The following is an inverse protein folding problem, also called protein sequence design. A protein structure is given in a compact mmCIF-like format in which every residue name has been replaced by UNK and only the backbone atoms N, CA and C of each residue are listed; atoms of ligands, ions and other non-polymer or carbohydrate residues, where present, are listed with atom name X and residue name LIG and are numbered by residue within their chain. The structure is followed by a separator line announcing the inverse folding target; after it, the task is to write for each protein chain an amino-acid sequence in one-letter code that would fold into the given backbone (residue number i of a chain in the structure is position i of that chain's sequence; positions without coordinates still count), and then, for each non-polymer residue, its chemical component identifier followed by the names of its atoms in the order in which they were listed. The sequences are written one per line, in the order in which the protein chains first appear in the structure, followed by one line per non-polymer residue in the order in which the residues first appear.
data_IF_887428215449
#
_entry.id   IF_887428215449
#
_cell.length_a   1.000
_cell.length_b   1.000
_cell.length_c   1.000
_cell.angle_alpha   90.00
_cell.angle_beta   90.00
_cell.angle_gamma   90.00
#
_symmetry.space_group_name_H-M   'P 1'
#
loop_
_entity.id
_entity.type
_entity.pdbx_description
1 polymer ?
#
# COMPACT_ATOMS: atom_id res chain seq x y z
N UNK A 1 -3.46 3.92 3.48
CA UNK A 1 -2.68 4.62 2.50
C UNK A 1 -2.40 3.52 1.44
N UNK A 2 -2.40 4.54 -0.01
CA UNK A 2 -1.88 3.97 -1.18
C UNK A 2 -1.31 5.24 -2.46
N UNK A 3 0.26 4.59 -2.66
CA UNK A 3 1.37 4.77 -3.14
C UNK A 3 1.45 4.08 -4.62
N UNK A 4 0.77 4.96 -5.71
CA UNK A 4 1.30 5.31 -6.95
C UNK A 4 0.24 5.47 -7.97
N UNK A 5 -0.04 6.90 -8.06
CA UNK A 5 -1.26 7.94 -8.55
C UNK A 5 -2.35 6.68 -9.66
N UNK A 6 -1.90 6.67 -10.64
CA UNK A 6 -2.66 6.21 -11.96
C UNK A 6 -3.31 4.74 -11.61
N UNK A 7 -2.37 3.70 -11.01
CA UNK A 7 -2.76 2.64 -10.33
C UNK A 7 -3.25 1.68 -9.24
N UNK A 8 -2.85 3.20 -8.41
CA UNK A 8 -3.87 3.35 -6.90
C UNK A 8 -5.09 3.89 -7.26
N UNK A 9 -5.18 5.03 -7.88
CA UNK A 9 -6.66 4.96 -8.34
C UNK A 9 -7.95 3.79 -8.95
N UNK A 10 -6.88 3.08 -9.82
CA UNK A 10 -7.63 1.96 -10.45
C UNK A 10 -8.13 0.93 -9.66
N UNK A 11 -7.31 0.82 -8.47
CA UNK A 11 -6.86 -0.49 -7.36
C UNK A 11 -8.38 0.25 -6.41
N UNK A 12 -8.09 1.56 -5.89
CA UNK A 12 -9.00 2.33 -5.45
C UNK A 12 -10.75 2.22 -5.80
N UNK A 13 -10.90 2.22 -7.39
CA UNK A 13 -11.99 1.82 -7.93
C UNK A 13 -12.58 0.71 -7.73
N UNK A 14 -11.64 -0.05 -7.96
CA UNK A 14 -11.85 -2.09 -7.66
C UNK A 14 -12.54 -2.38 -6.14
N UNK A 15 -11.97 -1.60 -5.70
CA UNK A 15 -12.12 -2.14 -4.01
C UNK A 15 -13.27 -0.94 -3.22
N UNK A 16 -13.91 0.24 -4.22
CA UNK A 16 -14.95 0.69 -4.04
C UNK A 16 -15.74 0.35 -2.76
N UNK A 17 -16.06 -0.69 -2.49
CA UNK A 17 -16.94 -1.40 -0.94
C UNK A 17 -16.18 -0.85 0.16
N UNK A 18 -14.68 -0.97 -0.09
CA UNK A 18 -14.14 -0.15 1.36
C UNK A 18 -14.44 1.16 1.34
N UNK A 19 -14.84 1.82 0.57
CA UNK A 19 -14.72 3.06 1.03
C UNK A 19 -15.77 3.17 1.93
N UNK A 20 -17.05 2.76 2.20
CA UNK A 20 -17.87 2.51 3.07
C UNK A 20 -17.37 1.74 4.13
N UNK A 21 -16.26 1.44 4.59
CA UNK A 21 -15.74 1.10 5.70
C UNK A 21 -14.54 1.62 5.89
N UNK A 22 -13.65 2.95 5.25
CA UNK A 22 -12.39 3.50 5.53
C UNK A 22 -12.15 4.46 4.56
N UNK A 23 -11.21 5.54 5.26
CA UNK A 23 -11.11 6.62 4.46
C UNK A 23 -9.85 6.25 3.57
N UNK A 24 -9.83 6.74 2.40
CA UNK A 24 -8.53 6.24 1.84
C UNK A 24 -7.87 7.43 1.44
N UNK A 25 -6.23 7.48 2.27
CA UNK A 25 -5.37 8.51 1.57
C UNK A 25 -4.48 7.94 0.80
N UNK A 26 -4.22 8.52 -0.27
CA UNK A 26 -2.84 8.55 -0.91
C UNK A 26 -1.63 9.57 -0.77
N UNK A 27 -1.08 9.19 -1.25
CA UNK A 27 0.86 9.72 -0.24
C UNK A 27 0.47 10.83 -0.79
N UNK A 28 0.26 11.52 -2.24
CA UNK A 28 0.26 12.79 -2.82
C UNK A 28 -0.58 13.85 -1.67
N UNK A 29 -1.65 13.33 -1.29
CA UNK A 29 -2.40 13.94 -0.41
C UNK A 29 -2.16 13.82 1.27
N UNK A 30 -1.09 13.23 1.41
CA UNK A 30 -0.94 13.31 2.97
C UNK A 30 0.44 14.75 3.13
N UNK A 31 1.24 14.07 1.85
CA UNK A 31 2.55 15.12 1.86
C UNK A 31 2.33 16.40 1.44
N UNK A 32 0.99 17.10 0.49
CA UNK A 32 1.01 18.12 0.16
C UNK A 32 0.42 18.62 1.49
N UNK A 33 -0.71 18.22 2.51
CA UNK A 33 -1.19 18.66 3.73
C UNK A 33 -0.72 18.91 4.89
N UNK A 34 1.02 19.28 4.39
CA UNK A 34 1.92 19.57 6.34
C UNK A 34 1.85 18.56 7.39
N UNK A 35 1.22 17.56 6.89
CA UNK A 35 0.54 16.40 7.93
C UNK A 35 2.14 15.84 8.13
N UNK A 36 2.41 15.57 8.84
CA UNK A 36 4.08 14.25 9.24
C UNK A 36 3.75 12.99 8.67
N UNK A 37 3.90 13.17 7.24
CA UNK A 37 3.90 11.66 7.03
C UNK A 37 3.87 10.25 7.38
N UNK A 38 4.97 10.33 8.48
CA UNK A 38 5.38 9.44 8.84
C UNK A 38 4.29 9.25 10.50
N UNK A 39 4.03 10.49 10.67
CA UNK A 39 3.06 10.15 11.62
C UNK A 39 1.06 9.48 11.29
N UNK A 40 1.58 9.99 10.16
CA UNK A 40 -0.10 9.38 9.45
C UNK A 40 0.25 7.48 8.58
N UNK A 41 1.57 7.28 8.24
CA UNK A 41 1.68 6.19 8.07
C UNK A 41 1.62 5.25 9.03
N UNK A 42 2.01 5.78 10.72
CA UNK A 42 2.02 5.19 12.00
C UNK A 42 0.48 5.05 12.51
N UNK A 43 -0.30 5.94 12.23
CA UNK A 43 -1.67 6.06 12.97
C UNK A 43 -2.49 5.52 11.64
N UNK A 44 -2.29 4.80 10.55
CA UNK A 44 -3.07 4.41 9.63
C UNK A 44 -3.32 2.67 10.11
N UNK A 45 -4.84 2.56 9.89
CA UNK A 45 -5.46 1.36 10.78
C UNK A 45 -5.30 0.43 9.42
N UNK A 46 -4.80 0.39 8.09
CA UNK A 46 -4.50 -0.19 6.92
C UNK A 46 -3.69 -0.01 5.78
N UNK A 47 -2.65 -0.15 5.60
CA UNK A 47 -1.37 0.26 4.33
C UNK A 47 -1.40 -0.34 3.38
N UNK A 48 -2.14 0.26 2.13
CA UNK A 48 -1.71 -0.66 1.21
C UNK A 48 -0.34 -0.07 0.10
N UNK A 49 0.64 -1.06 0.10
CA UNK A 49 1.62 0.08 -0.75
C UNK A 49 1.38 -1.04 -2.20
N UNK A 50 1.42 -0.23 -3.16
CA UNK A 50 1.71 -0.49 -4.65
C UNK A 50 2.81 -0.60 -5.09
N UNK A 51 3.81 -1.52 -4.85
CA UNK A 51 4.80 -1.62 -5.27
C UNK A 51 5.03 -2.20 -6.93
N UNK A 52 5.24 -0.93 -7.13
CA UNK A 52 6.39 -1.04 -8.86
C UNK A 52 8.03 -0.74 -8.69
N UNK A 53 8.84 -1.15 -9.17
CA UNK A 53 9.88 -0.91 -9.57
C UNK A 53 10.68 0.60 -9.63
N UNK A 54 9.55 1.69 -9.47
CA UNK A 54 10.29 2.63 -9.24
C UNK A 54 10.05 2.79 -7.49
N UNK A 55 8.77 2.09 -7.00
CA UNK A 55 8.55 2.56 -5.53
C UNK A 55 9.89 1.69 -4.71
N UNK A 56 9.62 0.70 -5.41
CA UNK A 56 11.31 -0.51 -5.18
C UNK A 56 12.26 0.27 -4.60
N UNK A 57 12.63 1.18 -6.17
CA UNK A 57 14.04 1.43 -5.85
C UNK A 57 13.94 2.73 -4.90
N UNK A 58 13.02 3.56 -4.90
CA UNK A 58 12.79 4.63 -3.80
C UNK A 58 13.11 4.71 -2.63
N UNK A 59 12.53 3.63 -1.99
CA UNK A 59 12.71 2.41 -1.01
C UNK A 59 13.66 2.13 -0.18
N UNK A 60 14.16 1.41 -1.58
CA UNK A 60 15.77 0.55 -1.02
C UNK A 60 16.60 1.70 -1.27
N UNK A 61 16.98 2.48 -1.87
CA UNK A 61 17.85 3.88 -1.76
C UNK A 61 17.77 4.59 -0.73
N UNK A 62 16.34 4.61 -0.10
CA UNK A 62 15.64 5.90 1.15
C UNK A 62 15.76 7.08 -0.08
N UNK A 63 15.58 7.37 -1.09
CA UNK A 63 15.33 8.91 -1.80
C UNK A 63 13.76 9.16 -1.80
N UNK A 64 13.79 10.50 -2.08
CA UNK A 64 11.94 10.85 -2.35
C UNK A 64 12.18 11.01 -3.30
N UNK A 65 10.96 10.97 -3.75
CA UNK A 65 10.47 11.54 -5.18
C UNK A 65 9.59 13.25 -4.93
N UNK A 66 10.02 13.38 -6.02
CA UNK A 66 9.73 15.63 -5.69
C UNK A 66 9.00 15.82 -7.16
N UNK A 67 8.27 17.16 -6.84
CA UNK A 67 7.86 17.65 -8.08
C UNK A 67 8.18 19.03 -7.57
N UNK A 68 8.86 19.95 -8.26
CA UNK A 68 9.46 20.90 -7.66
C UNK A 68 10.03 20.78 -6.20
N UNK A 69 9.39 21.70 -5.22
CA UNK A 69 9.26 21.64 -3.96
C UNK A 69 8.29 20.63 -2.85
N UNK A 70 7.39 19.76 -3.69
CA UNK A 70 6.54 19.24 -3.28
C UNK A 70 7.18 17.93 -3.61
N UNK A 71 6.99 16.92 -2.08
CA UNK A 71 7.45 15.46 -1.81
C UNK A 71 5.77 14.89 -2.43
N UNK A 72 6.35 14.12 -3.43
CA UNK A 72 5.21 12.71 -3.63
C UNK A 72 5.71 11.69 -3.60
N UNK A 73 6.59 11.18 -2.94
CA UNK A 73 6.88 9.67 -2.21
C UNK A 73 8.17 10.19 -1.17
N UNK A 74 8.29 9.60 0.02
CA UNK A 74 9.54 9.59 0.72
C UNK A 74 9.58 8.25 0.89
N UNK A 75 10.71 7.47 0.73
CA UNK A 75 11.45 5.81 0.71
C UNK A 75 12.12 5.85 1.93
N UNK A 76 12.64 7.55 1.96
CA UNK A 76 13.53 7.16 3.33
C UNK A 76 11.95 6.49 4.78
N UNK A 77 11.47 7.75 4.54
CA UNK A 77 10.45 7.44 5.79
C UNK A 77 9.68 6.05 5.22
N UNK A 78 9.65 5.27 4.58
CA UNK A 78 8.75 4.08 4.34
C UNK A 78 9.72 3.03 4.69
N UNK A 79 11.00 3.16 4.25
CA UNK A 79 11.86 1.98 4.94
C UNK A 79 12.33 2.08 6.17
N UNK A 80 11.92 3.32 6.92
CA UNK A 80 12.72 3.42 8.39
C UNK A 80 11.54 2.53 8.85
N UNK A 81 10.09 2.94 8.58
CA UNK A 81 8.73 2.30 9.22
C UNK A 81 9.07 1.11 9.07
N UNK A 82 9.02 0.82 8.23
CA UNK A 82 8.89 -0.85 7.80
C UNK A 82 10.02 -1.82 8.40
N UNK A 83 11.30 -0.98 8.29
CA UNK A 83 12.02 -1.88 9.57
C UNK A 83 12.39 -1.49 10.74
N UNK A 84 11.37 -0.70 11.35
CA UNK A 84 11.28 -0.45 12.83
C UNK A 84 10.10 -0.43 13.57
N UNK A 85 8.79 -0.46 12.89
CA UNK A 85 7.52 -0.93 12.78
C UNK A 85 7.07 -2.16 12.82
N UNK A 86 7.36 -3.31 13.14
CA UNK A 86 7.19 -4.63 13.26
C UNK A 86 5.60 -4.81 13.33
N UNK A 87 4.65 -3.99 13.65
CA UNK A 87 3.47 -4.24 14.09
C UNK A 87 2.89 -3.96 12.30
N UNK A 88 3.14 -2.71 12.20
CA UNK A 88 2.82 -1.99 10.85
C UNK A 88 2.93 -3.20 10.00
N UNK A 89 3.87 -3.42 10.04
CA UNK A 89 4.60 -4.99 8.62
C UNK A 89 3.84 -6.05 8.51
N UNK A 90 3.32 -6.46 10.02
CA UNK A 90 2.81 -7.77 10.71
C UNK A 90 1.24 -7.41 10.27
N UNK A 91 0.86 -6.73 10.93
CA UNK A 91 -0.40 -6.25 10.93
C UNK A 91 -1.43 -5.90 10.05
N UNK A 92 -0.35 -4.54 9.74
CA UNK A 92 -1.87 -3.04 8.59
C UNK A 92 -1.07 -3.20 7.71
N UNK A 93 0.33 -4.29 6.62
CA UNK A 93 0.59 -3.73 5.81
C UNK A 93 0.09 -4.49 5.09
N UNK A 94 -0.58 -4.33 3.33
CA UNK A 94 -0.47 -4.45 1.90
C UNK A 94 -0.12 -4.62 1.13
N UNK A 95 0.84 -5.71 -0.01
CA UNK A 95 1.77 -4.95 -1.00
C UNK A 95 0.75 -5.55 -1.94
N UNK A 96 0.67 -5.02 -3.04
CA UNK A 96 0.24 -5.69 -4.25
C UNK A 96 1.05 -4.81 -5.39
N UNK A 97 1.72 -5.62 -6.34
CA UNK A 97 2.40 -5.73 -7.35
C UNK A 97 1.28 -5.74 -9.15
N UNK A 98 1.70 -4.74 -9.63
CA UNK A 98 0.48 -4.89 -11.13
C UNK A 98 1.86 -5.11 -12.03
N UNK A 99 3.07 -5.67 -11.95
CA UNK A 99 3.81 -6.38 -12.70
C UNK A 99 4.92 -7.87 -11.86
N UNK A 100 5.24 -8.34 -13.19
CA UNK A 100 5.72 -9.36 -12.20
C UNK A 100 6.76 -9.15 -11.09
N UNK A 101 7.20 -9.79 -10.33
CA UNK A 101 7.95 -9.61 -9.22
C UNK A 101 9.24 -9.59 -9.90
N UNK A 102 10.26 -8.79 -9.86
CA UNK A 102 11.74 -9.11 -9.79
C UNK A 102 12.45 -9.18 -8.65
N UNK A 103 13.73 -9.67 -8.54
CA UNK A 103 14.39 -9.58 -7.52
C UNK A 103 14.99 -8.48 -7.00
N UNK A 104 14.39 -7.47 -7.85
CA UNK A 104 14.93 -6.26 -7.36
C UNK A 104 13.96 -5.21 -6.18
N UNK A 105 13.04 -6.20 -6.60
CA UNK A 105 11.72 -5.03 -5.62
C UNK A 105 12.03 -5.33 -4.42
N UNK A 106 11.33 -4.76 -3.86
CA UNK A 106 11.29 -4.51 -2.13
C UNK A 106 10.84 -4.74 -1.80
N UNK A 107 10.87 -5.78 -0.64
CA UNK A 107 9.88 -6.05 0.76
C UNK A 107 10.56 -6.44 1.86
N UNK A 108 9.60 -5.60 2.63
CA UNK A 108 10.04 -5.74 4.07
C UNK A 108 10.27 -6.92 4.69
N UNK A 109 10.89 -7.17 5.61
CA UNK A 109 11.24 -8.28 6.19
C UNK A 109 10.32 -8.81 7.41
N UNK A 110 9.76 -9.88 7.24
CA UNK A 110 8.86 -10.55 8.48
C UNK A 110 7.01 -10.50 8.06
N UNK A 111 7.64 -9.66 6.66
CA UNK A 111 5.77 -9.13 6.44
C UNK A 111 5.45 -10.98 5.87
N UNK A 112 3.88 -11.06 5.96
CA UNK A 112 3.21 -12.03 5.52
C UNK A 112 2.76 -12.49 3.83
N UNK A 113 3.39 -13.68 3.41
CA UNK A 113 3.37 -13.80 1.99
C UNK A 113 1.84 -13.57 1.51
N UNK A 114 0.78 -14.56 2.25
CA UNK A 114 -0.58 -14.26 1.99
C UNK A 114 -0.93 -12.98 1.63
N UNK A 115 -0.53 -11.50 1.95
CA UNK A 115 -0.29 -10.13 2.14
C UNK A 115 0.13 -9.73 0.66
N UNK A 116 0.96 -10.24 0.00
CA UNK A 116 1.78 -9.66 -1.10
C UNK A 116 0.71 -10.25 -2.27
N UNK A 117 -0.09 -9.58 -2.96
CA UNK A 117 -0.70 -9.60 -4.28
C UNK A 117 -0.35 -9.39 -5.30
N UNK A 118 -0.34 -10.36 -6.43
CA UNK A 118 0.55 -9.80 -7.97
C UNK A 118 -0.96 -9.67 -8.56
N UNK A 119 -0.69 -8.75 -9.48
CA UNK A 119 -2.34 -8.56 -10.31
C UNK A 119 -1.61 -8.57 -11.45
N UNK A 120 -2.19 -9.23 -12.55
CA UNK A 120 -1.72 -9.74 -13.98
C UNK A 120 -2.00 -8.78 -14.90
N UNK A 121 -1.35 -8.70 -15.75
CA UNK A 121 -1.49 -7.79 -17.04
C UNK A 121 -1.57 -6.40 -16.52
N UNK A 122 -1.14 -5.96 -15.12
CA UNK A 122 -1.02 -4.55 -15.09
C UNK A 122 -2.10 -3.67 -14.60
N UNK A 123 -3.48 -4.58 -15.01
CA UNK A 123 -4.67 -3.84 -15.17
C UNK A 123 -5.48 -4.40 -13.66
N UNK A 124 -5.89 -3.36 -13.03
CA UNK A 124 -6.79 -3.69 -11.69
C UNK A 124 -7.68 -4.51 -12.11
N UNK A 125 -7.74 -6.06 -11.13
CA UNK A 125 -8.32 -7.01 -11.00
C UNK A 125 -10.09 -7.13 -11.64
N UNK A 126 -10.69 -7.14 -12.50
CA UNK A 126 -12.03 -7.52 -12.40
C UNK A 126 -12.44 -7.81 -11.22
N UNK A 127 -13.79 -7.58 -11.03
CA UNK A 127 -14.81 -8.26 -10.08
C UNK A 127 -15.04 -9.52 -10.22
N UNK A 128 -14.93 -9.47 -9.07
CA UNK A 128 -14.96 -11.23 -8.86
C UNK A 128 -14.04 -11.82 -9.19
N UNK A 129 -13.01 -11.58 -9.32
CA UNK A 129 -11.41 -12.63 -9.59
C UNK A 129 -11.19 -13.30 -8.46
N UNK A 130 -10.33 -14.30 -8.04
CA UNK A 130 -9.97 -14.50 -6.73
C UNK A 130 -9.04 -13.71 -6.22
N UNK A 131 -8.12 -13.01 -6.97
CA UNK A 131 -7.08 -11.69 -6.47
C UNK A 131 -7.89 -10.38 -5.97
N UNK A 132 -9.21 -9.96 -6.33
CA UNK A 132 -9.71 -9.25 -6.36
C UNK A 132 -10.63 -9.53 -4.89
N UNK A 133 -11.04 -10.55 -5.20
CA UNK A 133 -12.02 -11.28 -3.50
C UNK A 133 -10.74 -11.71 -2.64
N UNK A 134 -9.60 -11.93 -2.64
CA UNK A 134 -8.94 -12.35 -1.63
C UNK A 134 -8.11 -10.84 -1.46
N UNK A 135 -7.72 -9.38 -1.99
CA UNK A 135 -7.51 -8.58 -1.44
C UNK A 135 -8.72 -8.37 -0.91
N UNK A 136 -9.84 -7.67 -1.36
CA UNK A 136 -10.82 -7.35 -0.45
C UNK A 136 -11.18 -8.40 1.31
N UNK A 137 -10.80 -9.06 1.09
CA UNK A 137 -11.34 -10.36 2.03
C UNK A 137 -9.99 -9.69 2.84
N UNK A 138 -8.90 -9.51 2.60
CA UNK A 138 -7.80 -9.18 3.39
C UNK A 138 -7.74 -7.95 4.05
N UNK A 139 -8.05 -7.32 3.43
CA UNK A 139 -8.05 -6.04 3.74
C UNK A 139 -9.46 -5.73 4.78
N UNK A 140 -10.78 -6.10 4.85
CA UNK A 140 -11.28 -6.20 5.19
C UNK A 140 -11.26 -6.61 6.46
N UNK A 141 -10.29 -8.19 6.82
CA UNK A 141 -9.75 -8.86 8.13
C UNK A 141 -8.89 -7.69 8.28
N UNK A 142 -8.15 -7.21 8.29
CA UNK A 142 -7.39 -6.04 8.83
C UNK A 142 -8.29 -4.74 9.46
N UNK A 143 -8.84 -4.41 8.86
CA UNK A 143 -9.46 -3.11 9.44
C UNK A 143 -11.17 -3.67 10.15
N UNK A 144 -11.90 -4.73 10.24
CA UNK A 144 -12.66 -4.83 11.42
C UNK A 144 -12.34 -6.08 11.85
N UNK A 145 -11.11 -6.51 12.18
CA UNK A 145 -11.14 -7.83 12.75
C UNK A 145 -11.25 -8.73 11.96
N UNK A 146 -11.60 -10.45 12.98
CA UNK A 146 -12.14 -11.41 13.06
C UNK A 146 -13.91 -11.72 12.83
N UNK A 147 -14.38 -10.10 13.17
CA UNK A 147 -15.69 -9.95 13.70
C UNK A 147 -16.35 -10.18 12.38
N UNK A 148 -16.42 -9.54 11.12
CA UNK A 148 -16.62 -9.78 9.88
C UNK A 148 -17.10 -10.50 9.24
N UNK A 149 -16.97 -12.00 9.99
CA UNK A 149 -17.52 -13.28 9.66
C UNK A 149 -18.63 -13.81 9.64
N UNK A 150 -19.19 -12.93 10.31
CA UNK A 150 -20.68 -13.03 10.97
C UNK A 150 -21.92 -11.78 10.37
#
# INVERSE_FOLDING_TARGET
MIVDSSRALRLVRSISKLRKIADMKNIENLLVLDQDFREELRGSECVVLIASAKASSLIQNKQQEKDEDDILFDGKVMYEEFAQNKELVKNRLVIVHFAERTENDWIPTGIDENRIFHVEDGKAPPKGTPTLTHLEYRLKKILLGDDFLY
#
